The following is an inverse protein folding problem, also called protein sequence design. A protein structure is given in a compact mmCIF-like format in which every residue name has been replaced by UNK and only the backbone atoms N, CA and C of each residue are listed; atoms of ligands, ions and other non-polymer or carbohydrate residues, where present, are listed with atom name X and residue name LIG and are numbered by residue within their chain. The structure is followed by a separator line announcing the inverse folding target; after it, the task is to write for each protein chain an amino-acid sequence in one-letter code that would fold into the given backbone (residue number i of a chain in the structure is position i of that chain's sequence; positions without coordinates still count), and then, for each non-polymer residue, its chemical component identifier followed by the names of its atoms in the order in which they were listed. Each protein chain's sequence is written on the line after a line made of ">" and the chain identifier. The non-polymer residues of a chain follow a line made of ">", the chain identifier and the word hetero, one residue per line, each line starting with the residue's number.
data_IF_593977416454
#
_entry.id   IF_593977416454
#
_cell.length_a   1.000
_cell.length_b   1.000
_cell.length_c   1.000
_cell.angle_alpha   90.00
_cell.angle_beta   90.00
_cell.angle_gamma   90.00
#
_symmetry.space_group_name_H-M   'P 1'
#
loop_
_entity.id
_entity.type
_entity.pdbx_description
1 polymer ?
#
# COMPACT_ATOMS: atom_id res chain seq x y z
N UNK A 1 47.97 19.85 65.90
CA UNK A 1 45.96 19.44 65.67
C UNK A 1 45.80 19.61 63.86
N UNK A 2 46.03 18.43 63.69
CA UNK A 2 45.99 18.24 62.18
C UNK A 2 44.15 18.04 61.80
N UNK A 3 43.91 18.32 61.14
CA UNK A 3 42.60 18.21 60.50
C UNK A 3 42.34 17.96 59.48
N UNK A 4 41.72 15.76 59.53
CA UNK A 4 41.44 15.42 58.65
C UNK A 4 40.55 15.88 57.72
N UNK A 5 40.89 16.38 56.15
CA UNK A 5 39.62 16.59 55.24
C UNK A 5 38.86 15.13 54.95
N UNK A 6 38.10 14.91 55.01
CA UNK A 6 37.35 14.02 54.20
C UNK A 6 36.95 13.76 52.83
N UNK A 7 37.33 13.93 51.56
CA UNK A 7 36.50 13.99 50.57
C UNK A 7 35.76 12.64 50.19
N UNK A 8 34.73 12.67 50.37
CA UNK A 8 33.51 11.68 50.00
C UNK A 8 33.76 12.09 48.25
N UNK A 9 33.83 10.76 47.51
CA UNK A 9 33.59 10.64 46.21
C UNK A 9 32.39 10.54 45.91
N UNK A 10 31.76 11.83 44.95
CA UNK A 10 30.72 11.78 44.57
C UNK A 10 30.18 10.95 43.03
N UNK A 11 29.72 10.19 42.99
CA UNK A 11 29.25 8.77 42.37
C UNK A 11 28.88 9.42 41.08
N UNK A 12 28.64 10.00 39.99
CA UNK A 12 27.93 10.89 38.68
C UNK A 12 27.69 9.23 37.91
N UNK A 13 26.52 8.75 38.52
CA UNK A 13 25.41 7.86 37.84
C UNK A 13 24.84 8.99 36.32
N UNK A 14 25.63 8.61 35.70
CA UNK A 14 25.22 8.92 33.56
C UNK A 14 24.05 7.82 33.65
N UNK A 15 22.60 8.54 33.74
CA UNK A 15 21.45 7.65 33.26
C UNK A 15 21.81 7.98 31.51
N UNK A 16 22.35 7.00 30.75
CA UNK A 16 21.82 6.94 29.38
C UNK A 16 20.20 6.57 29.30
N UNK A 17 19.37 7.99 29.26
CA UNK A 17 18.30 7.47 28.61
C UNK A 17 18.18 7.00 26.72
N UNK A 18 17.98 6.06 26.56
CA UNK A 18 17.87 5.60 25.09
C UNK A 18 16.71 6.15 24.39
N UNK A 19 16.61 7.23 23.76
CA UNK A 19 15.82 7.93 22.83
C UNK A 19 16.14 6.78 21.98
N UNK A 20 14.97 5.79 22.09
CA UNK A 20 14.47 5.46 20.41
C UNK A 20 13.42 6.27 20.05
N UNK A 21 13.56 6.64 18.76
CA UNK A 21 12.58 7.26 18.45
C UNK A 21 11.72 6.27 17.91
N UNK A 22 10.25 6.56 18.55
CA UNK A 22 8.79 5.88 18.28
C UNK A 22 8.41 6.85 17.32
N UNK A 23 8.54 6.24 15.99
CA UNK A 23 7.88 6.58 14.52
C UNK A 23 6.28 6.97 14.82
N UNK A 24 5.83 7.97 15.33
CA UNK A 24 4.20 8.20 15.91
C UNK A 24 3.66 7.24 14.68
N UNK A 25 2.40 6.85 14.89
CA UNK A 25 1.54 6.14 13.55
C UNK A 25 1.19 7.40 13.01
N UNK A 26 0.69 8.28 13.55
CA UNK A 26 0.65 9.66 12.86
C UNK A 26 1.73 10.00 11.27
N UNK A 27 2.77 9.88 11.86
CA UNK A 27 3.49 9.94 10.57
C UNK A 27 3.36 8.85 9.40
N UNK A 28 2.86 7.84 9.95
CA UNK A 28 2.85 6.65 8.81
C UNK A 28 1.21 6.60 8.24
N UNK A 29 0.58 7.72 8.39
CA UNK A 29 -1.00 8.00 8.59
C UNK A 29 -1.01 8.77 6.96
N UNK A 30 0.16 9.84 7.13
CA UNK A 30 0.40 10.50 5.84
C UNK A 30 1.31 10.59 5.15
N UNK A 31 1.89 9.12 4.87
CA UNK A 31 2.63 8.20 3.89
C UNK A 31 2.06 8.58 2.23
N UNK A 32 0.87 8.06 2.06
CA UNK A 32 0.02 8.31 1.16
C UNK A 32 -0.26 9.13 -0.21
N UNK A 33 -0.58 10.31 1.00
CA UNK A 33 -0.34 11.72 0.41
C UNK A 33 1.14 12.61 -0.40
N UNK A 34 1.64 11.53 0.37
CA UNK A 34 3.23 12.04 0.13
C UNK A 34 3.93 11.60 -1.19
N UNK A 35 3.13 10.01 -1.84
CA UNK A 35 3.81 9.87 -3.17
C UNK A 35 2.79 10.39 -4.50
N UNK A 36 3.33 11.62 -5.27
CA UNK A 36 2.97 12.04 -5.90
C UNK A 36 2.59 10.80 -7.04
N UNK A 37 3.60 9.58 -7.27
CA UNK A 37 2.94 8.55 -8.13
C UNK A 37 1.54 8.11 -7.74
N UNK A 38 1.30 7.68 -6.49
CA UNK A 38 -0.11 7.50 -6.05
C UNK A 38 -1.41 8.75 -6.40
N UNK A 39 -0.74 9.77 -6.38
CA UNK A 39 -1.93 11.00 -6.25
C UNK A 39 -2.02 11.03 -7.75
N UNK A 40 -0.63 11.17 -8.94
CA UNK A 40 -0.82 11.09 -10.39
C UNK A 40 -1.51 9.98 -10.97
N UNK A 41 -1.61 8.92 -10.46
CA UNK A 41 -2.41 7.78 -10.74
C UNK A 41 -4.08 7.12 -10.11
N UNK A 42 -4.63 7.93 -9.75
CA UNK A 42 -5.83 7.93 -8.68
C UNK A 42 -6.72 7.64 -9.80
N UNK A 43 -7.44 6.96 -9.55
CA UNK A 43 -8.86 6.72 -11.00
C UNK A 43 -10.14 6.55 -9.84
N UNK A 44 -11.11 6.49 -10.78
CA UNK A 44 -12.89 6.35 -10.14
C UNK A 44 -13.01 4.86 -10.20
N UNK A 45 -13.71 4.74 -9.32
CA UNK A 45 -14.41 3.04 -9.58
C UNK A 45 -14.98 2.63 -10.97
N UNK A 46 -15.91 3.97 -11.38
CA UNK A 46 -16.40 4.14 -12.82
C UNK A 46 -15.15 3.74 -14.26
N UNK A 47 -14.18 4.00 -13.70
CA UNK A 47 -13.10 4.30 -14.69
C UNK A 47 -12.11 3.08 -14.54
N UNK A 48 -12.58 2.24 -13.99
CA UNK A 48 -11.48 1.22 -13.68
C UNK A 48 -11.39 -0.83 -14.94
N UNK A 49 -12.27 0.04 -15.95
CA UNK A 49 -11.69 -0.53 -17.21
C UNK A 49 -11.64 0.17 -18.67
N UNK A 50 -11.81 1.31 -18.58
CA UNK A 50 -11.53 2.32 -19.50
C UNK A 50 -10.39 3.09 -19.76
N UNK A 51 -9.39 2.30 -19.32
CA UNK A 51 -7.98 3.29 -18.85
C UNK A 51 -7.75 2.62 -20.63
N UNK A 52 -6.01 3.98 -21.20
CA UNK A 52 -5.54 4.10 -21.90
C UNK A 52 -4.61 2.90 -22.59
N UNK A 53 -4.03 2.54 -21.28
CA UNK A 53 -3.34 0.94 -21.18
C UNK A 53 -4.01 -0.78 -21.88
N UNK A 54 -3.88 -1.04 -22.65
CA UNK A 54 -4.22 -2.71 -22.90
C UNK A 54 -4.02 -3.23 -21.68
N UNK A 55 -2.76 -3.21 -21.13
CA UNK A 55 -2.47 -4.07 -19.61
C UNK A 55 -1.99 -2.91 -18.23
N UNK A 56 -2.55 -3.11 -17.19
CA UNK A 56 -2.78 -2.16 -16.22
C UNK A 56 -3.06 -3.03 -15.23
N UNK A 57 -2.49 -2.59 -13.72
CA UNK A 57 -2.69 -2.93 -12.45
C UNK A 57 -3.23 -1.90 -11.70
N UNK A 58 -4.46 -1.95 -11.11
CA UNK A 58 -5.38 -1.20 -9.97
C UNK A 58 -5.27 -1.78 -8.59
N UNK A 59 -4.79 -0.89 -8.01
CA UNK A 59 -4.33 -1.26 -6.72
C UNK A 59 -5.51 -0.81 -5.52
N UNK A 60 -6.49 -1.47 -5.14
CA UNK A 60 -7.33 -0.99 -3.88
C UNK A 60 -7.03 -0.75 -2.38
N UNK A 61 -6.56 0.37 -2.05
CA UNK A 61 -6.20 0.40 -0.75
C UNK A 61 -7.32 1.37 0.15
N UNK A 62 -6.82 1.66 1.49
CA UNK A 62 -7.77 2.35 2.58
C UNK A 62 -6.16 2.79 2.95
N UNK A 63 -6.53 4.12 3.76
CA UNK A 63 -5.62 4.60 4.86
C UNK A 63 -5.21 4.53 5.88
N UNK A 64 -6.41 3.77 6.08
CA UNK A 64 -6.39 2.58 7.71
C UNK A 64 -6.05 1.50 7.69
N UNK A 65 -6.20 1.08 6.65
CA UNK A 65 -5.37 -0.24 5.76
C UNK A 65 -4.13 -1.00 7.07
N UNK A 66 -4.05 -1.93 7.42
CA UNK A 66 -2.68 -2.24 8.54
C UNK A 66 -2.11 -2.77 7.48
N UNK A 67 -2.77 -3.77 6.67
CA UNK A 67 -2.07 -4.25 5.79
C UNK A 67 -1.59 -3.87 4.36
N UNK A 68 -2.03 -2.68 4.02
CA UNK A 68 -1.95 -1.90 2.80
C UNK A 68 -0.66 -0.77 3.31
N UNK A 69 -0.36 -0.42 4.63
CA UNK A 69 0.41 -0.07 4.66
C UNK A 69 1.74 -0.79 4.69
N UNK A 70 1.67 -2.03 4.71
CA UNK A 70 2.99 -3.05 4.96
C UNK A 70 3.78 -3.39 3.63
N UNK A 71 3.19 -3.18 2.56
CA UNK A 71 3.06 -3.28 1.24
C UNK A 71 3.15 -2.26 0.23
N UNK A 72 2.61 -0.77 0.96
CA UNK A 72 2.73 0.21 -0.18
C UNK A 72 4.32 0.43 -0.67
N UNK A 73 5.42 0.45 -0.09
CA UNK A 73 6.28 0.48 -1.20
C UNK A 73 6.66 0.04 -1.83
N UNK A 74 6.37 -1.71 -1.77
CA UNK A 74 6.54 -2.48 -2.54
C UNK A 74 5.77 -2.35 -3.83
N UNK A 75 4.61 -1.71 -3.94
CA UNK A 75 3.44 -1.61 -5.13
C UNK A 75 3.93 0.04 -5.88
N UNK A 76 4.66 0.91 -5.00
CA UNK A 76 5.08 2.23 -5.36
C UNK A 76 6.40 1.81 -5.97
N UNK A 77 7.16 0.84 -5.36
CA UNK A 77 8.61 0.43 -5.95
C UNK A 77 7.99 -0.42 -7.44
N UNK A 78 7.38 -0.88 -7.85
CA UNK A 78 6.57 -2.02 -9.20
C UNK A 78 6.13 -0.77 -9.74
N UNK A 79 5.03 0.33 -9.64
CA UNK A 79 4.48 1.13 -10.40
C UNK A 79 6.09 2.32 -10.68
N UNK A 80 6.63 2.87 -10.38
CA UNK A 80 7.95 3.32 -10.84
C UNK A 80 8.74 2.52 -11.42
N UNK A 81 8.78 1.37 -11.72
CA UNK A 81 9.67 0.29 -12.46
C UNK A 81 9.14 0.17 -14.17
N UNK A 82 7.77 0.63 -14.38
CA UNK A 82 7.50 0.62 -15.79
C UNK A 82 7.16 -0.30 -16.12
N UNK A 83 7.59 -1.43 -15.51
CA UNK A 83 6.64 -2.72 -16.13
C UNK A 83 5.30 -2.95 -16.30
N UNK A 84 4.11 -2.08 -15.43
CA UNK A 84 2.99 -2.42 -15.68
C UNK A 84 2.61 -0.93 -15.13
N UNK A 85 1.44 -0.39 -15.88
CA UNK A 85 1.18 0.52 -15.44
C UNK A 85 0.12 0.39 -14.26
N UNK A 86 0.53 1.18 -12.99
CA UNK A 86 -0.28 0.65 -12.02
C UNK A 86 -1.02 2.19 -11.46
N UNK A 87 -2.30 1.59 -11.35
CA UNK A 87 -3.43 3.01 -10.79
C UNK A 87 -3.92 2.42 -9.58
N UNK A 88 -4.36 3.72 -8.87
CA UNK A 88 -4.81 3.48 -7.43
C UNK A 88 -6.05 4.19 -7.49
N UNK A 89 -6.65 3.24 -6.14
CA UNK A 89 -8.15 3.80 -5.68
C UNK A 89 -7.97 3.48 -3.81
N UNK A 90 -8.44 4.37 -3.27
CA UNK A 90 -9.11 4.47 -1.83
C UNK A 90 -10.48 4.34 -1.94
N UNK A 91 -10.40 3.19 -1.04
CA UNK A 91 -11.87 3.09 -1.42
C UNK A 91 -12.89 3.75 -0.11
N UNK A 92 -12.34 4.11 0.42
CA UNK A 92 -12.94 5.44 1.79
C UNK A 92 -12.85 6.81 0.81
N UNK A 93 -12.31 6.88 -0.01
CA UNK A 93 -12.18 8.57 -0.91
C UNK A 93 -13.15 8.36 -2.42
N UNK A 94 -13.12 7.37 -2.77
CA UNK A 94 -14.37 7.19 -3.92
C UNK A 94 -15.77 7.55 -3.91
N UNK A 95 -16.27 8.16 -5.09
CA UNK A 95 -17.45 9.08 -4.82
C UNK A 95 -18.36 7.70 -5.10
N UNK A 96 -18.10 6.88 -6.06
CA UNK A 96 -19.07 5.37 -5.74
C UNK A 96 -18.47 4.61 -4.83
N UNK A 97 -19.74 3.83 -4.38
CA UNK A 97 -19.50 2.91 -3.33
C UNK A 97 -18.69 1.33 -4.04
N UNK A 98 -17.91 1.07 -3.83
CA UNK A 98 -17.47 -0.02 -4.43
C UNK A 98 -17.71 -1.62 -3.52
N UNK A 99 -18.70 -2.35 -4.62
CA UNK A 99 -19.00 -3.32 -3.96
C UNK A 99 -17.80 -4.46 -3.65
N UNK A 100 -18.01 -4.69 -2.24
CA UNK A 100 -17.74 -5.92 -1.85
C UNK A 100 -18.46 -7.13 -1.38
N UNK A 101 -17.38 -8.03 -1.77
CA UNK A 101 -17.76 -9.75 -1.91
C UNK A 101 -16.48 -10.09 -1.46
N UNK A 102 -16.98 -11.87 -0.89
CA UNK A 102 -16.54 -13.01 -0.67
C UNK A 102 -16.00 -13.86 -1.93
N UNK A 103 -16.99 -13.73 -3.13
CA UNK A 103 -16.87 -14.64 -4.15
C UNK A 103 -16.23 -14.25 -4.92
N UNK A 104 -14.95 -13.41 -5.25
CA UNK A 104 -13.92 -12.66 -6.47
C UNK A 104 -13.90 -13.28 -7.48
N UNK A 105 -13.81 -14.96 -7.62
CA UNK A 105 -13.92 -15.77 -8.92
C UNK A 105 -14.89 -15.01 -10.02
N UNK A 106 -15.54 -14.92 -9.87
CA UNK A 106 -16.90 -14.30 -10.51
C UNK A 106 -16.55 -12.82 -11.67
N UNK A 107 -15.72 -12.31 -10.88
CA UNK A 107 -15.39 -10.89 -11.63
C UNK A 107 -14.32 -11.44 -12.89
N UNK A 108 -13.69 -12.26 -13.10
CA UNK A 108 -12.72 -12.89 -14.01
C UNK A 108 -13.27 -12.95 -15.46
N UNK A 109 -12.89 -12.11 -16.17
CA UNK A 109 -13.43 -12.18 -17.34
C UNK A 109 -14.80 -11.27 -17.73
N UNK A 110 -14.61 -10.08 -16.71
CA UNK A 110 -15.62 -9.02 -16.95
C UNK A 110 -14.95 -7.90 -17.58
N UNK A 111 -15.78 -7.36 -18.55
CA UNK A 111 -15.31 -5.94 -18.83
C UNK A 111 -16.64 -4.82 -18.28
N UNK A 112 -17.70 -5.01 -17.81
CA UNK A 112 -18.54 -4.23 -17.24
C UNK A 112 -17.92 -3.95 -16.00
N UNK A 113 -17.44 -2.38 -14.95
CA UNK A 113 -17.52 -2.29 -14.27
C UNK A 113 -18.23 -2.52 -13.14
N UNK A 114 -19.67 -2.63 -13.36
CA UNK A 114 -20.53 -2.93 -12.42
C UNK A 114 -21.06 -4.80 -12.10
N UNK A 115 -20.27 -5.22 -12.91
CA UNK A 115 -19.97 -6.63 -13.18
C UNK A 115 -18.97 -7.29 -11.66
N UNK A 116 -17.68 -6.07 -11.56
CA UNK A 116 -16.37 -6.24 -10.99
C UNK A 116 -16.89 -5.93 -9.36
N UNK A 117 -16.20 -6.44 -8.37
CA UNK A 117 -16.05 -6.61 -6.85
C UNK A 117 -14.66 -7.08 -6.29
N UNK A 118 -14.17 -6.29 -5.41
CA UNK A 118 -13.33 -6.68 -4.39
C UNK A 118 -13.41 -7.47 -2.93
N UNK A 119 -13.07 -7.99 -2.37
CA UNK A 119 -12.95 -8.30 -0.99
C UNK A 119 -12.74 -7.83 -0.12
N UNK A 120 -11.83 -7.01 -0.62
CA UNK A 120 -11.17 -5.61 0.80
C UNK A 120 -9.78 -4.68 0.17
N UNK A 121 -9.31 -4.81 0.97
CA UNK A 121 -8.26 -4.04 1.03
C UNK A 121 -6.82 -4.66 2.04
N UNK A 122 -5.38 -4.87 1.53
CA UNK A 122 -5.71 -4.87 -0.25
C UNK A 122 -5.81 -5.68 -0.70
N UNK A 123 -6.03 -5.05 -2.11
CA UNK A 123 -6.40 -5.74 -3.32
C UNK A 123 -5.92 -5.63 -4.63
N UNK A 124 -5.25 -5.97 -5.63
CA UNK A 124 -5.17 -6.04 -6.69
C UNK A 124 -6.04 -6.34 -8.16
N UNK A 125 -6.39 -6.02 -8.96
CA UNK A 125 -6.87 -6.35 -9.78
C UNK A 125 -6.09 -5.94 -11.10
N UNK A 126 -6.13 -6.89 -12.36
CA UNK A 126 -4.92 -7.19 -12.79
C UNK A 126 -6.17 -7.27 -14.17
N UNK A 127 -5.46 -6.29 -15.24
CA UNK A 127 -6.65 -5.94 -16.11
C UNK A 127 -5.94 -5.91 -17.71
N UNK A 128 -6.38 -6.70 -18.57
CA UNK A 128 -5.86 -7.36 -20.11
C UNK A 128 -7.04 -6.61 -20.94
N UNK A 129 -6.93 -6.25 -22.14
CA UNK A 129 -7.65 -5.60 -23.18
C UNK A 129 -9.14 -5.32 -22.46
N UNK A 130 -8.54 -3.99 -21.61
CA UNK A 130 -10.08 -3.93 -20.85
C UNK A 130 -11.20 -5.20 -20.02
N UNK A 131 -10.28 -6.27 -19.66
CA UNK A 131 -11.06 -7.14 -18.88
C UNK A 131 -10.10 -7.22 -18.35
N UNK A 132 -11.18 -7.89 -16.77
CA UNK A 132 -10.46 -8.21 -15.55
C UNK A 132 -9.95 -9.56 -15.58
N UNK A 133 -8.29 -9.67 -15.61
CA UNK A 133 -7.51 -11.09 -16.07
C UNK A 133 -7.32 -11.46 -14.20
N UNK A 134 -6.94 -10.46 -13.31
CA UNK A 134 -7.24 -11.71 -12.25
C UNK A 134 -8.13 -10.49 -10.80
N UNK A 135 -7.96 -11.27 -10.14
CA UNK A 135 -8.80 -10.27 -8.69
C UNK A 135 -7.94 -10.77 -7.51
N UNK A 136 -6.96 -10.15 -6.83
CA UNK A 136 -5.78 -11.10 -5.76
C UNK A 136 -5.52 -9.97 -4.80
N UNK A 137 -6.75 -10.63 -3.63
CA UNK A 137 -7.04 -10.23 -2.54
C UNK A 137 -5.80 -10.50 -1.65
N UNK A 138 -5.97 -9.44 -0.47
CA UNK A 138 -4.45 -9.75 0.79
C UNK A 138 -3.03 -9.21 -0.01
N UNK A 139 -2.79 -9.16 0.98
CA UNK A 139 -0.99 -8.07 0.91
C UNK A 139 -0.12 -9.64 0.48
N UNK A 140 0.04 -10.72 0.94
CA UNK A 140 0.78 -12.00 0.45
C UNK A 140 0.84 -12.13 -1.22
N UNK A 141 -0.75 -12.13 -1.90
CA UNK A 141 -0.92 -12.28 -2.67
C UNK A 141 -0.62 -11.55 -3.54
N UNK A 142 -0.57 -10.19 -3.36
CA UNK A 142 -0.53 -8.95 -3.76
C UNK A 142 0.99 -9.26 -4.14
N UNK A 143 1.48 -9.49 -3.27
CA UNK A 143 3.12 -9.33 -3.32
C UNK A 143 3.91 -10.38 -4.28
N UNK A 144 3.06 -11.47 -4.16
CA UNK A 144 2.99 -12.17 -4.91
C UNK A 144 2.62 -12.20 -6.45
N UNK A 145 1.80 -11.88 -6.99
CA UNK A 145 1.81 -11.49 -8.49
C UNK A 145 2.54 -10.24 -8.66
N UNK A 146 2.82 -9.36 -8.00
CA UNK A 146 3.91 -8.06 -8.51
C UNK A 146 5.39 -8.80 -8.25
N UNK A 147 5.81 -10.08 -8.00
CA UNK A 147 6.77 -10.46 -8.58
C UNK A 147 7.04 -11.47 -9.33
N UNK A 148 6.18 -11.99 -9.81
CA UNK A 148 5.97 -12.72 -11.03
C UNK A 148 5.96 -11.80 -12.24
N UNK A 149 5.38 -10.75 -12.11
CA UNK A 149 5.05 -9.71 -13.39
C UNK A 149 6.29 -9.28 -13.50
N UNK A 150 7.34 -9.17 -12.43
CA UNK A 150 8.86 -9.02 -12.91
C UNK A 150 9.60 -9.81 -13.02
N UNK A 151 9.19 -11.10 -13.04
CA UNK A 151 9.91 -11.78 -13.50
C UNK A 151 9.74 -12.42 -14.63
N UNK A 152 8.32 -11.79 -15.29
CA UNK A 152 7.97 -12.04 -16.72
C UNK A 152 8.18 -11.07 -17.93
N UNK A 153 8.34 -9.98 -17.69
CA UNK A 153 8.37 -8.75 -18.12
C UNK A 153 10.62 -8.57 -17.87
N UNK A 154 11.16 -9.28 -17.53
CA UNK A 154 12.56 -8.93 -17.62
C UNK A 154 12.95 -9.39 -19.48
#
# INVERSE_FOLDING_TARGET
>A
MIHKVRILPLLLVAMFTSCTPEVSEQSKQNAWSQYDIVLNHQIEWSSILSQKEDHYLIFFYSETCSHCHEIIGDVIAFSTSEIVTTYFIDIKKSETKIPIKNEIDETIGKSDYNDVFIMGTPTIIEVEDHIVKANVPGKDNCLTLLNELRLTHK
#
